data_IF_361889755117
#
_entry.id   IF_361889755117
#
_cell.length_a   1.000
_cell.length_b   1.000
_cell.length_c   1.000
_cell.angle_alpha   90.00
_cell.angle_beta   90.00
_cell.angle_gamma   90.00
#
_symmetry.space_group_name_H-M   'P 1'
#
loop_
_entity.id
_entity.type
_entity.pdbx_description
1 polymer ?
#
# COMPACT_ATOMS: atom_id res chain seq x y z
N UNK A 1 18.09 -7.79 17.69
CA UNK A 1 17.72 -6.63 16.61
C UNK A 1 16.87 -6.01 16.62
N UNK A 2 17.13 -4.43 16.51
CA UNK A 2 16.09 -3.47 16.54
C UNK A 2 15.19 -3.61 15.07
N UNK A 3 13.68 -4.25 15.37
CA UNK A 3 12.86 -4.02 14.18
C UNK A 3 12.95 -2.60 13.44
N UNK A 4 13.90 -1.86 12.59
CA UNK A 4 12.81 -1.33 12.34
C UNK A 4 11.60 -0.71 11.78
N UNK A 5 11.03 -0.01 12.17
CA UNK A 5 9.59 -0.11 11.81
C UNK A 5 9.40 0.47 10.54
N UNK A 6 8.51 -0.66 9.57
CA UNK A 6 8.13 -0.07 8.58
C UNK A 6 8.17 0.95 7.82
N UNK A 7 8.33 2.09 7.12
CA UNK A 7 7.93 2.88 6.81
C UNK A 7 5.99 2.79 6.31
N UNK A 8 5.92 1.69 5.95
CA UNK A 8 4.29 1.73 5.41
C UNK A 8 3.35 0.95 6.09
N UNK A 9 2.62 0.88 6.70
CA UNK A 9 2.04 -0.23 7.53
C UNK A 9 0.74 -0.72 6.22
N UNK A 10 0.82 -1.97 5.98
CA UNK A 10 -0.04 -2.94 4.86
C UNK A 10 -1.55 -2.65 5.88
N UNK A 11 -2.65 -2.37 5.00
CA UNK A 11 -4.21 -2.17 5.27
C UNK A 11 -4.67 -1.74 4.55
N UNK A 12 -5.89 -1.51 4.63
CA UNK A 12 -7.10 -0.62 3.60
C UNK A 12 -6.52 0.62 2.85
N UNK A 13 -5.69 1.53 4.11
CA UNK A 13 -5.19 2.89 3.20
C UNK A 13 -4.41 2.67 2.75
N UNK A 14 -3.51 2.20 3.13
CA UNK A 14 -1.98 2.14 1.75
C UNK A 14 -3.10 0.63 0.39
N UNK A 15 -3.64 0.05 0.36
CA UNK A 15 -3.87 -0.43 -0.54
C UNK A 15 -4.56 0.32 -1.47
N UNK A 16 -5.46 1.41 -0.74
CA UNK A 16 -6.54 2.47 -1.51
C UNK A 16 -5.39 3.67 -2.56
N UNK A 17 -4.11 4.11 -1.73
CA UNK A 17 -3.49 4.90 -2.40
C UNK A 17 -2.72 4.00 -3.49
N UNK A 18 -1.96 3.14 -3.29
CA UNK A 18 -1.38 1.97 -3.94
C UNK A 18 -2.33 1.87 -5.42
N UNK A 19 -3.76 1.74 -5.16
CA UNK A 19 -4.33 1.12 -6.61
C UNK A 19 -4.92 2.58 -7.05
N UNK A 20 -5.12 4.03 -6.28
CA UNK A 20 -4.90 5.21 -6.98
C UNK A 20 -3.67 5.57 -7.73
N UNK A 21 -2.98 5.24 -7.23
CA UNK A 21 -1.21 5.43 -7.65
C UNK A 21 -1.11 5.18 -9.46
N UNK A 22 -1.54 3.73 -9.49
CA UNK A 22 -1.87 3.00 -10.77
C UNK A 22 -2.78 3.80 -11.59
N UNK A 23 -3.99 4.12 -10.89
CA UNK A 23 -4.99 4.86 -11.65
C UNK A 23 -4.13 6.03 -12.47
N UNK A 24 -4.04 6.96 -11.40
CA UNK A 24 -3.52 7.99 -11.56
C UNK A 24 -2.09 8.04 -12.96
N UNK A 25 -1.63 6.87 -12.70
CA UNK A 25 -0.83 6.73 -14.46
C UNK A 25 -1.55 6.09 -15.63
N UNK A 26 -2.67 5.81 -15.68
CA UNK A 26 -3.74 4.65 -16.96
C UNK A 26 -3.55 3.21 -16.95
N UNK A 27 -2.54 3.46 -15.32
CA UNK A 27 -2.51 1.87 -15.42
C UNK A 27 -3.75 1.44 -14.13
N UNK A 28 -4.04 -0.72 -14.00
CA UNK A 28 -4.69 -0.83 -12.98
C UNK A 28 -3.35 -2.00 -12.21
N UNK A 29 -4.35 -2.13 -10.41
CA UNK A 29 -2.84 -2.81 -10.15
C UNK A 29 -3.20 -4.35 -10.53
N UNK A 30 -3.98 -4.97 -10.75
CA UNK A 30 -4.66 -6.04 -11.11
C UNK A 30 -4.07 -6.41 -12.60
N UNK A 31 -3.69 -5.71 -13.50
CA UNK A 31 -2.91 -5.67 -14.39
C UNK A 31 -1.58 -5.30 -14.42
N UNK A 32 -1.21 -4.49 -13.57
CA UNK A 32 0.07 -4.61 -13.44
C UNK A 32 0.75 -6.06 -12.35
N UNK A 33 -0.09 -6.42 -11.60
CA UNK A 33 0.39 -7.48 -11.04
C UNK A 33 0.52 -8.32 -11.97
N UNK A 34 0.06 -8.92 -12.85
CA UNK A 34 -0.14 -10.25 -13.97
C UNK A 34 1.08 -10.16 -15.12
N UNK A 35 1.64 -8.79 -15.18
CA UNK A 35 2.48 -8.46 -16.00
C UNK A 35 4.05 -8.67 -14.81
N UNK A 36 3.91 -8.53 -13.67
CA UNK A 36 5.05 -8.74 -12.96
C UNK A 36 5.47 -9.69 -12.39
N UNK A 37 4.16 -11.38 -12.61
CA UNK A 37 4.62 -12.65 -12.14
C UNK A 37 3.76 -12.34 -10.68
N UNK A 38 2.95 -11.81 -10.56
CA UNK A 38 1.95 -11.64 -9.76
C UNK A 38 0.69 -12.08 -9.90
N UNK A 39 -0.07 -12.97 -9.22
CA UNK A 39 -1.40 -12.99 -8.96
C UNK A 39 -1.80 -11.49 -8.43
N UNK A 40 -3.11 -10.78 -8.73
CA UNK A 40 -4.01 -10.08 -8.22
C UNK A 40 -4.33 -10.34 -6.31
N UNK A 41 -4.41 -11.81 -6.49
CA UNK A 41 -4.91 -12.16 -4.60
C UNK A 41 -3.04 -12.06 -4.30
N UNK A 42 -2.24 -12.33 -4.94
CA UNK A 42 -1.00 -12.36 -3.67
C UNK A 42 -0.77 -10.94 -3.82
N UNK A 43 -0.99 -10.03 -4.91
CA UNK A 43 -0.56 -8.23 -4.81
C UNK A 43 -1.65 -7.76 -3.44
N UNK A 44 -2.58 -8.10 -3.45
CA UNK A 44 -3.89 -7.91 -2.13
C UNK A 44 -3.62 -8.47 -1.16
N UNK A 45 -2.91 -9.59 -1.22
CA UNK A 45 -2.57 -10.12 0.26
C UNK A 45 -1.63 -9.48 0.97
N UNK A 46 -0.34 -9.17 0.25
CA UNK A 46 0.63 -8.25 0.55
C UNK A 46 0.80 -7.01 0.63
N UNK A 47 -0.53 -6.11 -0.03
CA UNK A 47 -0.66 -4.68 0.09
C UNK A 47 -2.03 -4.48 1.54
N UNK A 48 -2.47 -5.33 2.27
CA UNK A 48 -3.54 -6.24 2.87
C UNK A 48 -2.99 -6.24 4.37
N UNK A 49 -1.50 -6.62 4.30
CA UNK A 49 -0.53 -7.65 5.14
C UNK A 49 -1.32 -8.93 5.38
N UNK A 50 -2.02 -9.52 4.78
CA UNK A 50 -2.76 -11.29 4.89
C UNK A 50 -1.33 -12.14 4.36
N UNK A 51 0.04 -11.39 3.87
CA UNK A 51 1.17 -12.27 3.37
C UNK A 51 2.65 -11.31 4.32
N UNK A 52 3.11 -11.69 5.80
CA UNK A 52 3.60 -10.92 6.37
C UNK A 52 5.50 -11.69 6.48
N UNK A 53 5.07 -12.64 5.58
CA UNK A 53 6.44 -13.40 5.28
C UNK A 53 7.37 -12.89 4.25
N UNK A 54 8.89 -13.34 4.19
CA UNK A 54 9.95 -12.60 3.65
C UNK A 54 9.29 -12.35 1.74
N UNK A 55 8.50 -13.29 1.25
CA UNK A 55 8.49 -13.24 0.02
C UNK A 55 6.74 -12.39 -0.10
N UNK A 56 5.82 -11.46 0.91
CA UNK A 56 4.90 -10.68 0.79
C UNK A 56 5.80 -9.72 1.13
N UNK A 57 6.79 -9.29 2.29
CA UNK A 57 7.06 -8.30 1.71
C UNK A 57 7.78 -7.67 0.93
N UNK A 58 8.72 -8.64 -0.04
CA UNK A 58 9.56 -8.45 -1.07
C UNK A 58 8.46 -7.93 -2.29
N UNK A 59 6.93 -8.72 -2.45
CA UNK A 59 6.03 -8.08 -3.04
C UNK A 59 5.47 -7.09 -2.96
N UNK A 60 5.21 -6.97 -1.68
CA UNK A 60 4.74 -4.93 -1.44
C UNK A 60 5.98 -4.27 -1.84
N UNK A 61 7.52 -4.36 -1.34
CA UNK A 61 8.56 -3.05 -2.04
C UNK A 61 8.09 -2.95 -3.28
N UNK A 62 8.01 -4.11 -3.70
CA UNK A 62 7.96 -3.62 -5.69
C UNK A 62 6.84 -3.34 -5.64
N UNK A 63 5.79 -3.57 -5.45
CA UNK A 63 4.53 -2.82 -5.62
C UNK A 63 4.73 -1.20 -5.35
N UNK A 64 5.09 -0.78 -4.28
CA UNK A 64 5.22 0.12 -3.69
C UNK A 64 6.34 1.05 -4.75
N UNK A 65 7.26 0.46 -5.04
CA UNK A 65 8.20 1.22 -6.05
C UNK A 65 7.61 1.51 -7.28
N UNK A 66 6.85 0.09 -7.79
CA UNK A 66 6.13 0.60 -8.96
C UNK A 66 4.65 1.41 -8.95
N UNK A 67 4.10 1.35 -8.38
CA UNK A 67 3.33 2.74 -7.87
C UNK A 67 3.74 4.08 -8.12
N UNK A 68 5.28 4.18 -7.39
CA UNK A 68 5.87 5.30 -7.41
C UNK A 68 5.86 5.56 -5.82
N UNK A 69 7.10 5.72 -5.57
CA UNK A 69 7.40 5.63 -3.62
C UNK A 69 6.86 6.94 -2.94
N UNK A 70 7.56 7.82 -3.62
CA UNK A 70 6.99 9.28 -3.11
C UNK A 70 5.56 9.58 -3.34
N UNK A 71 5.13 9.14 -4.31
CA UNK A 71 3.79 9.49 -4.16
C UNK A 71 2.66 9.09 -3.34
N UNK A 72 3.38 7.25 -3.16
CA UNK A 72 2.86 6.38 -2.04
C UNK A 72 3.12 7.44 -0.72
N UNK A 73 4.15 7.76 -0.79
CA UNK A 73 4.61 8.26 0.40
C UNK A 73 3.66 9.37 1.43
N UNK A 74 3.34 10.41 0.48
CA UNK A 74 2.45 11.90 0.58
C UNK A 74 1.29 11.60 0.28
N UNK A 75 0.81 10.16 -0.58
CA UNK A 75 -0.75 10.64 -0.39
C UNK A 75 -1.45 9.63 0.27
N UNK A 76 -0.24 8.54 1.10
CA UNK A 76 -0.39 7.65 2.41
C UNK A 76 -0.37 8.63 3.70
N UNK A 77 0.62 9.18 3.52
CA UNK A 77 0.86 10.61 5.05
C UNK A 77 -1.13 10.97 4.94
N UNK A 78 -1.25 12.04 3.94
CA UNK A 78 -2.16 12.36 3.80
C UNK A 78 -3.60 11.60 4.21
N UNK A 79 -3.69 10.58 3.73
CA UNK A 79 -4.71 9.46 4.09
C UNK A 79 -4.78 9.26 5.56
N UNK A 80 -4.15 8.94 6.06
CA UNK A 80 -3.53 8.56 7.44
C UNK A 80 -4.03 9.74 8.34
N UNK A 81 -3.97 10.86 8.13
CA UNK A 81 -4.19 12.20 8.60
C UNK A 81 -5.34 12.61 9.06
N UNK A 82 -5.97 12.46 7.49
CA UNK A 82 -7.36 12.40 7.25
C UNK A 82 -8.34 11.49 8.02
N UNK A 83 -7.54 10.17 8.11
CA UNK A 83 -8.48 8.98 9.07
C UNK A 83 -8.30 9.36 10.19
N UNK A 84 -7.03 9.65 11.11
CA UNK A 84 -6.92 9.81 12.33
C UNK A 84 -7.95 11.12 12.16
N UNK A 85 -8.23 12.29 12.07
CA UNK A 85 -9.27 13.17 12.02
C UNK A 85 -10.34 12.99 12.26
N UNK A 86 -10.60 11.60 12.14
CA UNK A 86 -12.21 11.31 11.95
C UNK A 86 -12.07 10.46 13.35
N UNK A 87 -11.26 10.09 14.54
CA UNK A 87 -11.33 9.90 15.74
C UNK A 87 -11.48 11.29 16.40
N UNK A 88 -10.55 11.75 15.76
CA UNK A 88 -10.00 13.42 16.96
C UNK A 88 -11.72 14.36 16.63
N UNK A 89 -12.43 14.26 16.06
CA UNK A 89 -13.79 14.99 15.70
C UNK A 89 -15.18 13.98 16.60
N UNK A 90 -14.52 12.62 17.17
CA UNK A 90 -15.54 11.94 17.69
C UNK A 90 -15.27 11.79 19.16
N UNK A 91 -14.54 12.67 20.03
CA UNK A 91 -15.08 12.60 21.47
C UNK A 91 -15.85 13.60 21.86
N UNK A 92 -17.05 13.22 21.27
CA UNK A 92 -18.37 14.31 21.57
C UNK A 92 -19.46 13.73 21.81
#
# INVERSE_FOLDING_TARGET
MSRKQPEFQPGAILHEVIVGAFRARGLTFDHWCKENGLTPSNGRNATFGQSRGELGRANLERIIDAAGREFVRDAYARRLAEHARQFVKGAA
#
